data_IF_667151416302
#
_entry.id   IF_667151416302
#
_cell.length_a   1.000
_cell.length_b   1.000
_cell.length_c   1.000
_cell.angle_alpha   90.00
_cell.angle_beta   90.00
_cell.angle_gamma   90.00
#
_symmetry.space_group_name_H-M   'P 1'
#
loop_
_entity.id
_entity.type
_entity.pdbx_description
1 polymer ?
2 non-polymer ?
3 water ?
#
# COMPACT_ATOMS: atom_id res chain seq x y z
N UNK A 1 -3.95 -19.07 13.30
CA UNK A 1 -3.68 -18.93 14.72
C UNK A 1 -2.31 -18.29 14.98
N UNK A 2 -1.31 -19.15 15.15
CA UNK A 2 0.07 -18.79 15.44
C UNK A 2 0.61 -17.75 14.46
N UNK A 3 0.37 -18.05 13.19
CA UNK A 3 0.76 -17.24 12.06
C UNK A 3 0.16 -15.84 12.13
N UNK A 4 -0.92 -15.69 12.90
CA UNK A 4 -1.60 -14.40 13.02
C UNK A 4 -1.20 -13.69 14.30
N UNK A 5 -0.26 -14.30 15.03
CA UNK A 5 0.26 -13.75 16.29
C UNK A 5 1.23 -12.61 16.02
N UNK A 6 1.15 -11.55 16.81
CA UNK A 6 1.93 -10.32 16.63
C UNK A 6 3.38 -10.45 16.22
N UNK A 7 4.25 -11.08 16.99
CA UNK A 7 5.66 -11.17 16.59
C UNK A 7 5.83 -11.94 15.28
N UNK A 8 5.10 -13.05 15.17
CA UNK A 8 5.24 -13.89 14.00
C UNK A 8 4.63 -13.22 12.77
N UNK A 9 3.44 -12.66 12.96
CA UNK A 9 2.74 -12.05 11.83
C UNK A 9 3.63 -10.99 11.18
N UNK A 10 4.32 -10.24 12.02
CA UNK A 10 5.20 -9.15 11.59
C UNK A 10 6.43 -9.69 10.89
N UNK A 11 6.92 -10.87 11.29
CA UNK A 11 8.11 -11.38 10.58
C UNK A 11 7.70 -12.10 9.31
N UNK A 12 6.49 -12.68 9.29
CA UNK A 12 6.00 -13.22 8.02
C UNK A 12 5.85 -12.12 6.98
N UNK A 13 5.29 -10.99 7.39
CA UNK A 13 5.13 -9.85 6.47
C UNK A 13 6.48 -9.34 5.99
N UNK A 14 7.49 -9.28 6.86
CA UNK A 14 8.82 -8.87 6.43
C UNK A 14 9.32 -9.69 5.24
N UNK A 15 9.28 -11.01 5.30
CA UNK A 15 9.76 -11.82 4.19
C UNK A 15 8.88 -11.71 2.95
N UNK A 16 7.69 -11.18 3.08
CA UNK A 16 6.77 -11.10 1.94
C UNK A 16 6.91 -9.80 1.15
N UNK A 17 7.84 -8.93 1.52
CA UNK A 17 7.98 -7.62 0.87
C UNK A 17 8.43 -7.74 -0.58
N UNK A 18 7.84 -7.00 -1.50
CA UNK A 18 8.25 -7.12 -2.90
C UNK A 18 9.67 -6.61 -3.09
N UNK A 19 10.26 -7.09 -4.17
CA UNK A 19 11.61 -6.70 -4.55
C UNK A 19 11.66 -5.28 -5.10
N UNK A 20 12.87 -4.75 -5.24
CA UNK A 20 13.22 -3.62 -6.07
C UNK A 20 12.75 -3.82 -7.51
N UNK A 21 11.94 -2.96 -8.09
CA UNK A 21 11.60 -3.16 -9.52
C UNK A 21 12.39 -2.17 -10.38
N UNK A 22 13.19 -2.66 -11.31
CA UNK A 22 13.86 -1.78 -12.27
C UNK A 22 12.93 -1.48 -13.45
N UNK A 23 12.66 -0.21 -13.76
CA UNK A 23 11.73 0.04 -14.87
C UNK A 23 12.24 -0.56 -16.17
N UNK A 24 13.51 -0.30 -16.43
CA UNK A 24 14.24 -0.88 -17.56
C UNK A 24 13.90 -0.21 -18.88
N UNK A 25 14.18 1.09 -18.93
CA UNK A 25 13.93 1.85 -20.14
C UNK A 25 15.14 1.83 -21.07
N UNK A 26 14.86 1.47 -22.31
CA UNK A 26 15.85 1.51 -23.39
C UNK A 26 15.71 2.81 -24.19
N UNK A 33 4.50 12.28 -21.88
CA UNK A 33 4.10 10.89 -21.81
C UNK A 33 5.30 9.95 -21.71
N UNK A 34 6.47 10.45 -21.36
CA UNK A 34 7.60 9.55 -21.09
C UNK A 34 7.62 9.25 -19.59
N UNK A 35 7.35 10.28 -18.80
CA UNK A 35 7.14 10.10 -17.37
C UNK A 35 6.00 9.09 -17.17
N UNK A 36 4.87 9.38 -17.79
CA UNK A 36 3.68 8.54 -17.79
C UNK A 36 3.93 7.23 -18.54
N UNK A 37 4.90 7.24 -19.46
CA UNK A 37 5.26 5.95 -20.07
C UNK A 37 6.08 5.17 -19.05
N UNK A 38 7.09 5.81 -18.46
CA UNK A 38 7.87 5.16 -17.43
C UNK A 38 6.97 4.64 -16.31
N UNK A 39 6.08 5.53 -15.85
CA UNK A 39 5.23 5.29 -14.71
C UNK A 39 4.25 4.14 -14.95
N UNK A 40 3.58 4.08 -16.10
CA UNK A 40 2.64 2.97 -16.32
C UNK A 40 3.33 1.63 -16.51
N UNK A 41 4.53 1.66 -17.10
CA UNK A 41 5.24 0.40 -17.24
C UNK A 41 5.65 -0.10 -15.85
N UNK A 42 6.10 0.83 -15.01
CA UNK A 42 6.45 0.50 -13.62
C UNK A 42 5.29 -0.18 -12.90
N UNK A 43 4.10 0.41 -12.93
CA UNK A 43 2.98 -0.19 -12.23
C UNK A 43 2.68 -1.60 -12.73
N UNK A 44 2.71 -1.79 -14.05
CA UNK A 44 2.44 -3.13 -14.58
C UNK A 44 3.33 -4.17 -13.89
N UNK A 45 4.60 -3.79 -13.80
CA UNK A 45 5.61 -4.60 -13.14
C UNK A 45 5.29 -4.74 -11.66
N UNK A 46 5.13 -3.62 -10.96
CA UNK A 46 4.83 -3.71 -9.53
C UNK A 46 3.58 -4.51 -9.24
N UNK A 47 2.60 -4.54 -10.15
CA UNK A 47 1.34 -5.20 -9.78
C UNK A 47 1.51 -6.70 -9.66
N UNK A 48 2.31 -7.28 -10.54
CA UNK A 48 2.57 -8.73 -10.47
C UNK A 48 3.05 -9.12 -9.08
N UNK A 49 4.08 -8.42 -8.60
CA UNK A 49 4.60 -8.64 -7.27
C UNK A 49 3.58 -8.35 -6.19
N UNK A 50 2.73 -7.34 -6.39
CA UNK A 50 1.73 -7.07 -5.37
C UNK A 50 0.86 -8.29 -5.11
N UNK A 51 0.48 -8.96 -6.21
CA UNK A 51 -0.42 -10.11 -6.02
C UNK A 51 0.27 -11.24 -5.26
N UNK A 52 1.55 -11.46 -5.52
CA UNK A 52 2.36 -12.42 -4.78
C UNK A 52 2.44 -12.06 -3.30
N UNK A 53 2.66 -10.77 -3.06
CA UNK A 53 2.77 -10.29 -1.68
C UNK A 53 1.50 -10.63 -0.88
N UNK A 54 0.35 -10.26 -1.44
CA UNK A 54 -0.93 -10.55 -0.84
C UNK A 54 -1.09 -12.05 -0.59
N UNK A 55 -0.51 -12.90 -1.44
CA UNK A 55 -0.75 -14.34 -1.24
C UNK A 55 0.06 -14.87 -0.07
N UNK A 56 1.00 -14.09 0.44
CA UNK A 56 1.84 -14.49 1.56
C UNK A 56 1.33 -14.00 2.92
N UNK A 57 0.27 -13.19 2.92
CA UNK A 57 -0.41 -12.73 4.11
C UNK A 57 -1.32 -13.82 4.65
N UNK A 58 -0.97 -14.39 5.80
CA UNK A 58 -1.67 -15.57 6.33
C UNK A 58 -3.18 -15.39 6.33
N UNK A 59 -3.87 -16.35 5.73
CA UNK A 59 -5.30 -16.40 5.62
C UNK A 59 -5.89 -15.73 4.40
N UNK A 60 -5.08 -15.04 3.60
CA UNK A 60 -5.69 -14.27 2.50
C UNK A 60 -6.21 -15.21 1.42
N UNK A 61 -5.47 -16.26 1.04
CA UNK A 61 -5.88 -17.15 -0.04
C UNK A 61 -7.04 -18.07 0.37
N UNK A 62 -7.31 -18.14 1.68
CA UNK A 62 -8.45 -18.92 2.16
C UNK A 62 -9.74 -18.11 2.20
N UNK A 63 -9.68 -16.82 1.90
CA UNK A 63 -10.92 -16.06 1.71
C UNK A 63 -11.58 -16.47 0.40
N UNK A 64 -12.78 -15.97 0.13
CA UNK A 64 -13.41 -16.24 -1.16
C UNK A 64 -12.65 -15.55 -2.28
N UNK A 65 -12.63 -16.15 -3.47
CA UNK A 65 -11.96 -15.48 -4.60
C UNK A 65 -12.77 -14.24 -4.97
N UNK A 66 -14.06 -14.29 -4.65
CA UNK A 66 -14.93 -13.14 -4.83
C UNK A 66 -14.45 -12.00 -3.93
N UNK A 67 -13.77 -12.37 -2.85
CA UNK A 67 -13.27 -11.34 -1.93
C UNK A 67 -11.86 -10.92 -2.27
N UNK A 68 -11.02 -11.91 -2.59
CA UNK A 68 -9.65 -11.62 -2.97
C UNK A 68 -9.57 -10.60 -4.10
N UNK A 69 -10.36 -10.82 -5.14
CA UNK A 69 -10.38 -10.02 -6.37
C UNK A 69 -10.90 -8.61 -6.14
N UNK A 70 -11.91 -8.50 -5.28
CA UNK A 70 -12.48 -7.22 -4.87
C UNK A 70 -11.45 -6.36 -4.14
N UNK A 71 -10.71 -6.97 -3.22
CA UNK A 71 -9.71 -6.26 -2.42
C UNK A 71 -8.54 -5.80 -3.24
N UNK A 72 -7.96 -6.68 -4.07
CA UNK A 72 -6.84 -6.23 -4.90
C UNK A 72 -7.26 -5.18 -5.89
N UNK A 73 -8.47 -5.31 -6.42
CA UNK A 73 -8.90 -4.34 -7.43
C UNK A 73 -9.06 -2.95 -6.84
N UNK A 74 -9.53 -2.86 -5.60
CA UNK A 74 -9.83 -1.51 -5.11
C UNK A 74 -8.63 -0.79 -4.53
N UNK A 75 -7.66 -1.55 -4.04
CA UNK A 75 -6.52 -1.08 -3.28
C UNK A 75 -5.17 -1.05 -4.00
N UNK A 76 -5.09 -1.35 -5.29
CA UNK A 76 -3.73 -1.43 -5.85
C UNK A 76 -3.01 -0.10 -5.77
N UNK A 77 -3.54 1.03 -6.20
CA UNK A 77 -2.82 2.31 -6.15
C UNK A 77 -2.47 2.80 -4.76
N UNK A 78 -3.31 2.64 -3.72
CA UNK A 78 -2.91 3.01 -2.36
C UNK A 78 -1.72 2.16 -1.89
N UNK A 79 -1.65 0.87 -2.26
CA UNK A 79 -0.54 0.02 -1.84
C UNK A 79 0.77 0.36 -2.56
N UNK A 80 0.70 0.85 -3.79
CA UNK A 80 1.88 1.27 -4.54
C UNK A 80 2.34 2.65 -4.08
N UNK A 81 1.39 3.45 -3.61
CA UNK A 81 1.73 4.77 -3.07
C UNK A 81 2.29 4.69 -1.66
N UNK A 82 1.71 3.82 -0.83
CA UNK A 82 2.21 3.54 0.52
C UNK A 82 3.65 3.06 0.41
N UNK A 83 3.93 2.10 -0.48
CA UNK A 83 5.32 1.70 -0.70
C UNK A 83 6.22 2.83 -1.16
N UNK A 84 5.74 3.71 -2.02
CA UNK A 84 6.50 4.84 -2.56
C UNK A 84 6.89 5.84 -1.48
N UNK A 85 5.92 6.23 -0.66
CA UNK A 85 6.24 7.09 0.48
C UNK A 85 7.25 6.43 1.40
N UNK A 86 7.11 5.13 1.65
CA UNK A 86 8.08 4.49 2.56
C UNK A 86 9.45 4.58 1.92
N UNK A 87 9.53 4.44 0.60
CA UNK A 87 10.82 4.49 -0.09
C UNK A 87 11.42 5.90 -0.13
N UNK A 88 10.59 6.93 -0.08
CA UNK A 88 11.14 8.29 -0.18
C UNK A 88 11.22 8.97 1.19
N UNK A 89 10.85 8.26 2.25
CA UNK A 89 10.62 8.89 3.54
C UNK A 89 11.83 9.69 4.02
N UNK A 90 13.01 9.32 3.57
CA UNK A 90 14.19 10.04 4.04
C UNK A 90 14.65 11.07 3.02
N UNK A 91 13.97 11.14 1.87
CA UNK A 91 14.47 12.10 0.89
C UNK A 91 13.47 13.22 0.61
N UNK A 92 13.53 14.23 1.47
CA UNK A 92 12.68 15.41 1.30
C UNK A 92 12.89 16.05 -0.06
N UNK A 93 11.78 16.32 -0.75
CA UNK A 93 11.90 16.96 -2.04
C UNK A 93 11.87 15.95 -3.16
N UNK A 94 12.20 14.68 -2.89
CA UNK A 94 12.13 13.72 -3.99
C UNK A 94 11.03 12.68 -3.76
N UNK A 95 10.82 11.92 -4.84
CA UNK A 95 10.10 10.66 -4.85
C UNK A 95 10.93 9.56 -5.49
N UNK A 96 11.13 8.47 -4.77
CA UNK A 96 11.95 7.35 -5.23
C UNK A 96 11.08 6.19 -5.70
N UNK A 97 10.66 6.30 -6.94
CA UNK A 97 9.76 5.38 -7.62
C UNK A 97 10.39 4.01 -7.84
N UNK A 98 11.68 4.02 -8.12
CA UNK A 98 12.45 2.80 -8.35
C UNK A 98 13.93 3.19 -8.45
N UNK A 99 14.82 2.23 -8.35
CA UNK A 99 16.26 2.49 -8.53
C UNK A 99 16.51 3.42 -9.69
N UNK A 100 16.33 3.07 -10.96
CA UNK A 100 16.67 4.15 -11.90
C UNK A 100 15.50 5.07 -12.20
N UNK A 101 14.74 5.51 -11.20
CA UNK A 101 13.64 6.45 -11.45
C UNK A 101 13.28 7.24 -10.19
N UNK A 102 14.06 8.28 -9.97
CA UNK A 102 13.91 9.26 -8.92
C UNK A 102 13.37 10.56 -9.51
N UNK A 103 12.56 11.31 -8.78
CA UNK A 103 12.02 12.55 -9.32
C UNK A 103 12.10 13.72 -8.34
N UNK A 104 12.43 14.89 -8.85
CA UNK A 104 12.39 16.21 -8.25
C UNK A 104 11.01 16.84 -8.39
N UNK A 105 10.62 17.70 -7.46
CA UNK A 105 9.28 18.29 -7.57
C UNK A 105 9.15 19.15 -8.83
N UNK A 106 10.24 19.76 -9.25
CA UNK A 106 10.23 20.66 -10.41
C UNK A 106 10.25 19.91 -11.73
N UNK A 107 10.31 18.58 -11.65
CA UNK A 107 10.20 17.72 -12.81
C UNK A 107 8.73 17.32 -12.98
N UNK A 108 8.00 17.50 -11.88
CA UNK A 108 6.56 17.30 -11.89
C UNK A 108 5.85 18.57 -12.36
N UNK A 109 6.55 19.37 -13.17
CA UNK A 109 6.01 20.60 -13.70
C UNK A 109 5.57 20.44 -15.15
N UNK A 110 6.01 19.35 -15.78
CA UNK A 110 5.65 19.07 -17.16
C UNK A 110 4.65 17.92 -17.26
N UNK A 112 1.79 17.24 -16.71
CA UNK A 112 1.30 18.16 -15.68
C UNK A 112 -0.06 17.73 -15.17
N UNK A 113 -0.48 18.29 -14.03
CA UNK A 113 -1.66 17.75 -13.33
C UNK A 113 -1.12 16.81 -12.25
N UNK A 114 -0.08 16.11 -12.65
CA UNK A 114 0.86 15.34 -11.86
C UNK A 114 1.48 16.20 -10.76
N UNK A 115 1.62 17.51 -10.98
CA UNK A 115 2.18 18.28 -9.88
C UNK A 115 1.28 18.25 -8.65
N UNK A 116 -0.03 18.28 -8.86
CA UNK A 116 -0.98 18.28 -7.76
C UNK A 116 -0.73 17.06 -6.87
N UNK A 117 -0.76 15.90 -7.51
CA UNK A 117 -0.55 14.61 -6.87
C UNK A 117 0.82 14.57 -6.20
N UNK A 118 1.83 15.04 -6.92
CA UNK A 118 3.19 15.13 -6.41
C UNK A 118 3.25 15.78 -5.03
N UNK A 119 2.49 16.84 -4.82
CA UNK A 119 2.56 17.52 -3.52
C UNK A 119 1.73 16.77 -2.48
N UNK A 120 0.68 16.07 -2.91
CA UNK A 120 -0.04 15.25 -1.93
C UNK A 120 0.87 14.15 -1.37
N UNK A 121 1.75 13.58 -2.19
CA UNK A 121 2.61 12.48 -1.75
C UNK A 121 3.82 12.97 -0.96
N UNK A 122 4.30 14.18 -1.24
CA UNK A 122 5.40 14.71 -0.44
C UNK A 122 4.94 15.08 0.96
N UNK A 123 3.80 15.73 1.05
CA UNK A 123 3.21 16.14 2.32
C UNK A 123 2.96 14.96 3.26
N UNK A 124 2.07 14.05 2.88
CA UNK A 124 1.82 12.81 3.61
C UNK A 124 3.12 12.08 4.00
N UNK A 125 4.08 11.96 3.09
CA UNK A 125 5.37 11.36 3.42
C UNK A 125 6.09 12.09 4.56
N UNK A 126 6.11 13.42 4.47
CA UNK A 126 6.66 14.27 5.52
C UNK A 126 6.02 14.04 6.87
N UNK A 127 4.73 13.73 6.85
CA UNK A 127 3.95 13.45 8.04
C UNK A 127 4.44 12.15 8.69
N UNK A 128 4.67 11.15 7.84
CA UNK A 128 5.17 9.85 8.30
C UNK A 128 6.58 10.00 8.86
N UNK A 129 7.39 10.84 8.22
CA UNK A 129 8.72 11.17 8.75
C UNK A 129 8.59 11.69 10.19
N UNK A 130 7.83 12.77 10.35
CA UNK A 130 7.62 13.37 11.66
C UNK A 130 7.12 12.38 12.69
N UNK A 131 6.30 11.41 12.26
CA UNK A 131 5.76 10.48 13.26
C UNK A 131 6.82 9.47 13.64
N UNK A 132 7.86 9.40 12.81
CA UNK A 132 8.92 8.41 13.01
C UNK A 132 8.40 6.99 12.80
N UNK A 133 7.75 6.80 11.65
CA UNK A 133 7.22 5.52 11.24
C UNK A 133 8.29 4.44 11.30
N UNK A 134 8.02 3.38 12.06
CA UNK A 134 8.94 2.27 12.21
C UNK A 134 8.70 1.24 11.11
N UNK A 135 9.67 0.40 10.79
CA UNK A 135 9.45 -0.65 9.81
C UNK A 135 8.26 -1.52 10.21
N UNK A 136 8.25 -1.96 11.47
CA UNK A 136 7.19 -2.90 11.86
C UNK A 136 5.82 -2.27 11.67
N UNK A 137 5.78 -0.96 11.88
CA UNK A 137 4.57 -0.14 11.75
C UNK A 137 4.16 -0.04 10.29
N UNK A 138 5.14 0.25 9.43
CA UNK A 138 4.94 0.29 7.98
C UNK A 138 4.37 -1.04 7.50
N UNK A 139 4.98 -2.16 7.89
CA UNK A 139 4.48 -3.46 7.44
C UNK A 139 3.02 -3.67 7.81
N UNK A 140 2.63 -3.28 9.02
CA UNK A 140 1.25 -3.50 9.46
C UNK A 140 0.28 -2.55 8.79
N UNK A 141 0.66 -1.30 8.53
CA UNK A 141 -0.29 -0.37 7.92
C UNK A 141 -0.60 -0.73 6.47
N UNK A 142 0.40 -1.14 5.70
CA UNK A 142 0.22 -1.54 4.30
C UNK A 142 -0.71 -2.75 4.17
N UNK A 143 -0.67 -3.64 5.16
CA UNK A 143 -1.57 -4.80 5.17
C UNK A 143 -3.00 -4.41 5.51
N UNK A 144 -3.18 -3.41 6.37
CA UNK A 144 -4.45 -2.83 6.75
C UNK A 144 -5.13 -2.20 5.54
N UNK A 145 -4.32 -1.45 4.80
CA UNK A 145 -4.75 -0.80 3.56
C UNK A 145 -5.35 -1.83 2.60
N UNK A 146 -4.64 -2.93 2.35
CA UNK A 146 -5.26 -3.97 1.53
C UNK A 146 -6.53 -4.48 2.18
N UNK A 147 -6.50 -4.95 3.44
CA UNK A 147 -7.74 -5.55 3.96
C UNK A 147 -8.86 -4.54 4.17
N UNK A 148 -8.58 -3.26 4.35
CA UNK A 148 -9.66 -2.29 4.59
C UNK A 148 -10.10 -1.63 3.30
N UNK A 149 -9.58 -2.04 2.14
CA UNK A 149 -9.83 -1.33 0.90
C UNK A 149 -11.28 -1.31 0.42
N UNK A 150 -12.11 -2.27 0.80
CA UNK A 150 -13.51 -2.21 0.38
C UNK A 150 -14.43 -2.57 1.53
N UNK A 151 -15.70 -2.17 1.41
CA UNK A 151 -16.66 -2.50 2.46
C UNK A 151 -17.69 -3.50 1.95
N UNK A 152 -17.90 -3.49 0.64
CA UNK A 152 -18.75 -4.51 0.05
C UNK A 152 -18.33 -5.91 0.48
N UNK A 153 -17.07 -6.32 0.29
CA UNK A 153 -16.66 -7.68 0.65
C UNK A 153 -16.81 -8.01 2.13
N UNK A 154 -17.11 -7.06 3.01
CA UNK A 154 -17.31 -7.45 4.41
C UNK A 154 -18.66 -6.98 4.94
N UNK A 155 -19.59 -6.74 4.02
CA UNK A 155 -20.97 -6.38 4.35
C UNK A 155 -21.61 -7.46 5.22
N UNK A 161 -20.82 -16.34 3.76
CA UNK A 161 -20.97 -16.04 5.17
C UNK A 161 -19.69 -16.32 5.94
N UNK A 162 -18.82 -17.18 5.40
CA UNK A 162 -17.61 -17.49 6.17
C UNK A 162 -16.49 -16.52 5.82
N UNK A 163 -16.32 -16.23 4.54
CA UNK A 163 -15.25 -15.36 4.06
C UNK A 163 -15.29 -13.99 4.74
N UNK A 164 -16.48 -13.58 5.15
CA UNK A 164 -16.66 -12.32 5.87
C UNK A 164 -16.16 -12.49 7.31
N UNK A 165 -16.66 -13.52 7.99
CA UNK A 165 -16.18 -13.86 9.33
C UNK A 165 -14.65 -13.89 9.34
N UNK A 166 -14.08 -14.52 8.33
CA UNK A 166 -12.68 -14.64 8.02
C UNK A 166 -12.03 -13.28 7.78
N UNK A 167 -12.60 -12.47 6.88
CA UNK A 167 -12.01 -11.17 6.59
C UNK A 167 -11.88 -10.35 7.87
N UNK A 168 -12.92 -10.27 8.68
CA UNK A 168 -12.82 -9.48 9.91
C UNK A 168 -11.75 -10.03 10.85
N UNK A 169 -11.72 -11.34 11.03
CA UNK A 169 -10.74 -11.97 11.93
C UNK A 169 -9.33 -11.57 11.54
N UNK A 170 -9.11 -11.53 10.25
CA UNK A 170 -7.80 -11.30 9.64
C UNK A 170 -7.42 -9.83 9.67
N UNK A 171 -8.42 -8.97 9.67
CA UNK A 171 -8.22 -7.53 9.80
C UNK A 171 -7.99 -7.13 11.27
N UNK A 172 -8.67 -7.83 12.16
CA UNK A 172 -8.55 -7.64 13.61
C UNK A 172 -7.18 -8.07 14.12
N UNK A 173 -6.68 -9.18 13.60
CA UNK A 173 -5.32 -9.63 13.88
C UNK A 173 -4.28 -8.60 13.49
N UNK A 174 -4.41 -7.99 12.31
CA UNK A 174 -3.41 -7.00 11.90
C UNK A 174 -3.40 -5.78 12.80
N UNK A 175 -4.58 -5.33 13.20
CA UNK A 175 -4.79 -4.22 14.14
C UNK A 175 -4.23 -4.57 15.51
N UNK A 176 -4.38 -5.83 15.90
CA UNK A 176 -3.76 -6.33 17.13
C UNK A 176 -2.24 -6.23 17.00
N UNK A 177 -1.72 -6.60 15.82
CA UNK A 177 -0.26 -6.58 15.76
C UNK A 177 0.25 -5.15 15.85
N UNK A 178 -0.41 -4.25 15.13
CA UNK A 178 0.01 -2.84 15.20
C UNK A 178 -0.05 -2.35 16.64
N UNK A 179 -1.15 -2.65 17.33
CA UNK A 179 -1.30 -2.16 18.70
C UNK A 179 -0.15 -2.67 19.56
N UNK A 180 0.19 -3.93 19.34
CA UNK A 180 1.28 -4.62 20.01
C UNK A 180 2.60 -3.88 19.80
N UNK A 181 2.88 -3.57 18.54
CA UNK A 181 4.11 -2.89 18.15
C UNK A 181 4.25 -1.59 18.93
N UNK A 182 3.15 -0.85 18.98
CA UNK A 182 3.11 0.47 19.59
C UNK A 182 3.30 0.42 21.10
N UNK A 183 2.83 -0.65 21.72
CA UNK A 183 2.87 -0.83 23.16
C UNK A 183 4.29 -1.12 23.66
N UNK A 184 5.15 -1.53 22.73
CA UNK A 184 6.53 -1.92 22.96
C UNK A 184 7.45 -0.71 22.96
N UNK A 185 6.96 0.42 22.47
CA UNK A 185 7.76 1.65 22.47
C UNK A 185 8.03 2.12 23.89
N UNK A 186 7.23 1.61 24.82
CA UNK A 186 7.41 1.97 26.22
C UNK A 186 6.87 3.38 26.43
N UNK A 187 5.79 3.67 25.71
CA UNK A 187 5.14 4.95 25.96
C UNK A 187 3.86 4.71 26.77
N UNK A 188 3.36 5.82 27.29
CA UNK A 188 2.14 5.94 28.05
C UNK A 188 0.91 5.51 27.28
N UNK A 189 0.02 4.81 27.97
CA UNK A 189 -1.28 4.42 27.45
C UNK A 189 -1.99 5.52 26.70
N UNK A 190 -1.80 6.79 27.10
CA UNK A 190 -2.43 7.86 26.33
C UNK A 190 -1.63 8.08 25.05
N UNK A 191 -0.31 7.93 25.15
CA UNK A 191 0.49 8.09 23.94
C UNK A 191 0.18 7.01 22.91
N UNK A 192 -0.10 5.82 23.41
CA UNK A 192 -0.44 4.66 22.57
C UNK A 192 -1.67 4.98 21.74
N UNK A 193 -2.77 5.30 22.40
CA UNK A 193 -3.99 5.69 21.73
C UNK A 193 -3.79 6.89 20.82
N UNK A 194 -3.00 7.88 21.26
CA UNK A 194 -2.83 9.03 20.37
C UNK A 194 -2.03 8.65 19.12
N UNK A 195 -1.14 7.67 19.25
CA UNK A 195 -0.32 7.26 18.13
C UNK A 195 -1.12 6.36 17.20
N UNK A 196 -1.88 5.43 17.78
CA UNK A 196 -2.75 4.59 16.95
C UNK A 196 -3.72 5.47 16.19
N UNK A 197 -4.23 6.53 16.83
CA UNK A 197 -5.19 7.41 16.17
C UNK A 197 -4.56 8.24 15.06
N UNK A 198 -3.34 8.74 15.31
CA UNK A 198 -2.60 9.49 14.31
C UNK A 198 -2.23 8.64 13.10
N UNK A 199 -1.87 7.38 13.33
CA UNK A 199 -1.50 6.48 12.25
C UNK A 199 -2.67 6.16 11.34
N UNK A 200 -3.81 5.75 11.89
CA UNK A 200 -4.95 5.40 11.04
C UNK A 200 -5.64 6.61 10.42
N UNK A 201 -5.50 7.81 10.97
CA UNK A 201 -6.10 8.99 10.34
C UNK A 201 -5.40 9.31 9.02
N UNK A 202 -4.13 8.91 8.96
CA UNK A 202 -3.27 9.12 7.81
C UNK A 202 -3.71 8.30 6.60
N UNK A 203 -4.52 7.27 6.80
CA UNK A 203 -4.97 6.40 5.71
C UNK A 203 -5.99 7.11 4.83
N UNK A 204 -6.73 7.99 5.53
CA UNK A 204 -7.69 8.86 4.86
C UNK A 204 -6.97 9.68 3.80
N UNK A 205 -5.74 10.08 4.09
CA UNK A 205 -4.90 10.86 3.19
C UNK A 205 -4.39 10.02 2.02
N UNK A 206 -3.83 8.88 2.39
CA UNK A 206 -3.47 7.83 1.44
C UNK A 206 -4.61 7.63 0.45
N UNK A 207 -5.82 7.32 0.92
CA UNK A 207 -6.91 7.08 -0.02
C UNK A 207 -7.16 8.28 -0.93
N UNK A 208 -6.95 9.48 -0.37
CA UNK A 208 -7.21 10.69 -1.16
C UNK A 208 -6.28 10.72 -2.37
N UNK A 209 -4.99 10.57 -2.10
CA UNK A 209 -3.98 10.53 -3.16
C UNK A 209 -4.28 9.45 -4.20
N UNK A 210 -4.64 8.26 -3.73
CA UNK A 210 -5.05 7.17 -4.61
C UNK A 210 -6.16 7.62 -5.54
N UNK A 211 -7.21 8.23 -5.00
CA UNK A 211 -8.36 8.63 -5.80
C UNK A 211 -7.99 9.60 -6.90
N UNK A 212 -7.10 10.52 -6.53
CA UNK A 212 -6.58 11.49 -7.50
C UNK A 212 -5.75 10.77 -8.57
N UNK A 213 -4.81 9.92 -8.18
CA UNK A 213 -4.03 9.18 -9.16
C UNK A 213 -4.92 8.40 -10.10
N UNK A 214 -5.95 7.75 -9.57
CA UNK A 214 -6.88 6.96 -10.37
C UNK A 214 -7.58 7.85 -11.38
N UNK A 215 -7.98 9.01 -10.90
CA UNK A 215 -8.64 10.03 -11.74
C UNK A 215 -7.74 10.41 -12.91
N UNK A 216 -6.54 10.89 -12.64
CA UNK A 216 -5.55 11.28 -13.60
C UNK A 216 -5.32 10.20 -14.67
N UNK A 217 -5.35 8.97 -14.22
CA UNK A 217 -5.12 7.78 -15.00
C UNK A 217 -6.20 7.44 -16.01
N UNK A 218 -7.48 7.69 -15.69
CA UNK A 218 -8.52 7.42 -16.69
C UNK A 218 -8.60 8.55 -17.72
N UNK A 219 -8.32 9.77 -17.28
CA UNK A 219 -8.26 10.91 -18.18
C UNK A 219 -7.00 10.84 -19.05
N UNK A 220 -6.75 9.73 -19.73
CA UNK A 220 -5.51 9.64 -20.52
C UNK A 220 -5.73 8.70 -21.70
N UNK A 225 1.44 5.89 -22.29
CA UNK A 225 0.57 5.26 -21.29
C UNK A 225 0.41 3.77 -21.56
N UNK A 226 0.32 3.00 -20.48
CA UNK A 226 0.13 1.57 -20.50
C UNK A 226 -1.20 1.18 -19.87
N UNK A 227 -1.88 0.20 -20.46
CA UNK A 227 -3.14 -0.28 -19.87
C UNK A 227 -2.92 -0.91 -18.50
N UNK A 228 -2.56 -0.10 -17.50
CA UNK A 228 -2.33 -0.67 -16.18
C UNK A 228 -3.59 -1.40 -15.68
N UNK A 229 -4.67 -0.65 -15.54
CA UNK A 229 -5.93 -1.16 -15.00
C UNK A 229 -6.53 -2.26 -15.87
N UNK A 230 -6.18 -2.31 -17.16
CA UNK A 230 -6.68 -3.40 -17.98
C UNK A 230 -5.97 -4.71 -17.61
N UNK A 231 -4.68 -4.74 -17.92
CA UNK A 231 -3.85 -5.92 -17.69
C UNK A 231 -4.01 -6.44 -16.26
N UNK A 232 -4.10 -5.52 -15.30
CA UNK A 232 -4.26 -5.93 -13.92
C UNK A 232 -5.52 -6.81 -13.80
N UNK A 233 -6.60 -6.26 -14.31
CA UNK A 233 -7.86 -6.99 -14.40
C UNK A 233 -7.60 -8.36 -15.00
N UNK A 234 -6.82 -8.37 -16.08
CA UNK A 234 -6.39 -9.60 -16.73
C UNK A 234 -5.63 -10.49 -15.75
N UNK A 235 -4.69 -9.89 -15.02
CA UNK A 235 -3.91 -10.64 -14.04
C UNK A 235 -4.82 -11.24 -12.99
N UNK A 236 -5.91 -10.51 -12.73
CA UNK A 236 -6.93 -10.90 -11.77
C UNK A 236 -7.67 -12.16 -12.20
N UNK A 237 -7.82 -12.32 -13.51
CA UNK A 237 -8.49 -13.45 -14.13
C UNK A 237 -7.65 -14.71 -14.04
N UNK A 238 -6.43 -14.61 -14.58
CA UNK A 238 -5.48 -15.71 -14.51
C UNK A 238 -5.34 -16.16 -13.04
N UNK A 239 -5.33 -15.17 -12.16
CA UNK A 239 -5.25 -15.35 -10.72
C UNK A 239 -6.38 -16.23 -10.20
N UNK A 240 -7.48 -16.26 -10.95
CA UNK A 240 -8.65 -17.04 -10.60
C UNK A 240 -8.69 -18.37 -11.36
N UNK A 241 -8.14 -18.37 -12.57
CA UNK A 241 -8.11 -19.56 -13.42
C UNK A 241 -6.79 -20.31 -13.27
#
# INVERSE_FOLDING_TARGET
LDALSPEQLVLTLLEAEPPHVLISRPSAPFTEASMMMSLTKLADKELVHMISWAKKIPGFVELSLFDQVRLLESCWMEVLMMGLMWRSIDHPGKLIFAPDLVLDRDEGKCVEGILEIFDMLLATTSRFRELKLQHKEYLCVKAMILLNSSMYPLVTATQDADSSRKLAHLLNAVTDALVWVIAKSGISSQQQSMRLANLLMLLSHVRHASNKGMEHLLNMKCKNVVPVYDLLLEMLNAHVL
#
